data_IF_541587656124
#
_entry.id   IF_541587656124
#
_cell.length_a   1.000
_cell.length_b   1.000
_cell.length_c   1.000
_cell.angle_alpha   90.00
_cell.angle_beta   90.00
_cell.angle_gamma   90.00
#
_symmetry.space_group_name_H-M   'P 1'
#
loop_
_entity.id
_entity.type
_entity.pdbx_description
1 polymer ?
#
# COMPACT_ATOMS: atom_id res chain seq x y z
N UNK A 1 -32.29 5.74 22.62
CA UNK A 1 -30.65 6.20 22.61
C UNK A 1 -30.09 6.13 23.81
N UNK A 2 -29.86 4.59 24.28
CA UNK A 2 -29.80 4.18 25.78
C UNK A 2 -27.97 4.78 26.37
N UNK A 3 -27.88 5.50 26.72
CA UNK A 3 -26.44 6.10 27.26
C UNK A 3 -25.35 5.17 27.47
N UNK A 4 -24.10 5.83 27.07
CA UNK A 4 -23.26 5.39 27.28
C UNK A 4 -22.95 4.85 28.96
N UNK A 5 -23.31 3.87 29.48
CA UNK A 5 -23.05 3.49 30.58
C UNK A 5 -21.26 3.08 30.66
N UNK A 6 -21.34 3.56 31.80
CA UNK A 6 -19.63 2.87 32.20
C UNK A 6 -19.25 1.43 31.47
N UNK A 7 -20.10 1.03 31.54
CA UNK A 7 -19.73 -1.07 31.13
C UNK A 7 -19.96 -0.46 29.64
N UNK A 8 -20.64 0.50 28.59
CA UNK A 8 -20.03 0.47 27.26
C UNK A 8 -19.07 0.96 27.07
N UNK A 9 -18.34 2.09 27.46
CA UNK A 9 -17.41 2.41 27.39
C UNK A 9 -16.09 1.43 27.99
N UNK A 10 -16.19 0.38 28.69
CA UNK A 10 -15.92 -0.41 29.14
C UNK A 10 -15.35 -1.47 28.39
N UNK A 11 -16.71 -1.69 27.94
CA UNK A 11 -16.32 -3.24 26.46
C UNK A 11 -16.55 -2.12 25.42
N UNK A 12 -16.26 -1.29 25.32
CA UNK A 12 -15.47 -0.87 23.69
C UNK A 12 -13.96 -0.42 23.63
N UNK A 13 -13.76 -0.05 24.87
CA UNK A 13 -11.97 -0.17 25.52
C UNK A 13 -11.64 -1.48 25.45
N UNK A 14 -12.73 -2.77 25.22
CA UNK A 14 -12.27 -3.86 25.46
C UNK A 14 -12.38 -4.43 24.43
N UNK A 15 -13.45 -3.78 23.25
CA UNK A 15 -12.92 -4.17 21.56
C UNK A 15 -11.47 -4.73 21.34
N UNK A 16 -11.49 -5.47 20.54
CA UNK A 16 -10.32 -6.21 20.03
C UNK A 16 -9.79 -5.37 19.08
N UNK A 17 -8.64 -4.87 19.44
CA UNK A 17 -7.76 -4.13 18.59
C UNK A 17 -7.49 -4.54 17.68
N UNK A 18 -7.47 -3.65 16.00
CA UNK A 18 -7.38 -4.10 14.94
C UNK A 18 -6.43 -5.30 14.50
N UNK A 19 -5.66 -5.78 15.19
CA UNK A 19 -4.37 -6.51 15.69
C UNK A 19 -4.76 -7.87 16.20
N UNK A 20 -6.33 -8.04 16.91
CA UNK A 20 -6.68 -9.21 17.00
C UNK A 20 -5.72 -10.14 18.29
N UNK A 21 -5.19 -9.29 18.50
CA UNK A 21 -4.50 -9.58 20.00
C UNK A 21 -4.67 -8.96 21.27
N UNK A 22 -6.03 -9.62 21.97
CA UNK A 22 -6.08 -9.29 23.15
C UNK A 22 -4.92 -9.38 24.32
N UNK A 23 -4.50 -7.98 24.60
CA UNK A 23 -3.75 -8.08 25.90
C UNK A 23 -4.76 -8.81 27.07
N UNK A 24 -4.44 -10.27 27.55
CA UNK A 24 -5.21 -10.24 29.00
C UNK A 24 -5.07 -9.03 29.82
N UNK A 25 -5.72 -8.47 30.00
CA UNK A 25 -6.15 -7.12 31.16
C UNK A 25 -5.91 -8.03 32.51
N UNK A 26 -4.64 -7.89 33.57
CA UNK A 26 -4.97 -8.29 34.59
C UNK A 26 -6.17 -7.69 35.26
N UNK A 27 -6.64 -8.86 36.40
CA UNK A 27 -7.92 -8.46 37.46
C UNK A 27 -7.66 -6.85 38.20
N UNK A 28 -5.98 -6.48 38.44
CA UNK A 28 -5.71 -5.41 38.89
C UNK A 28 -6.14 -3.94 37.97
N UNK A 29 -5.95 -4.29 36.47
CA UNK A 29 -5.85 -2.88 35.99
C UNK A 29 -7.59 -3.05 35.56
N UNK A 30 -8.03 -3.99 35.53
CA UNK A 30 -9.55 -3.63 35.76
C UNK A 30 -10.41 -3.14 36.73
N UNK A 31 -9.87 -3.17 37.96
CA UNK A 31 -10.22 -2.50 39.19
C UNK A 31 -9.88 -1.23 39.37
N UNK A 32 -8.39 -0.71 38.92
CA UNK A 32 -7.82 0.59 38.87
C UNK A 32 -8.64 1.08 37.56
N UNK A 33 -9.34 0.83 36.74
CA UNK A 33 -10.17 1.23 35.85
C UNK A 33 -11.56 2.05 36.47
N UNK A 34 -12.00 0.65 36.78
CA UNK A 34 -13.41 1.34 37.91
C UNK A 34 -13.22 1.44 38.90
N UNK A 35 -11.97 1.91 39.35
CA UNK A 35 -11.80 2.85 40.13
C UNK A 35 -11.93 4.08 40.09
N UNK A 36 -11.36 4.39 39.33
CA UNK A 36 -11.16 5.58 37.84
C UNK A 36 -12.47 6.18 37.42
N UNK A 37 -12.93 4.86 37.16
CA UNK A 37 -14.86 5.54 36.55
C UNK A 37 -15.78 5.93 37.31
N UNK A 38 -15.51 5.25 38.96
CA UNK A 38 -16.02 5.51 39.90
C UNK A 38 -15.65 6.77 40.52
N UNK A 39 -14.58 7.64 40.41
CA UNK A 39 -14.04 8.70 40.61
C UNK A 39 -14.82 9.83 39.78
N UNK A 40 -15.13 9.61 38.85
CA UNK A 40 -15.83 10.74 37.62
C UNK A 40 -16.72 11.54 38.44
N UNK A 41 -16.41 12.90 38.32
CA UNK A 41 -17.94 13.77 39.21
C UNK A 41 -19.16 13.66 38.28
N UNK A 42 -20.23 13.41 39.15
CA UNK A 42 -21.44 13.88 38.44
C UNK A 42 -21.96 14.43 37.29
N UNK A 43 -23.43 14.14 37.54
CA UNK A 43 -24.29 14.11 36.83
C UNK A 43 -24.15 15.02 35.03
N UNK A 44 -23.64 16.59 35.57
CA UNK A 44 -23.13 17.57 34.80
C UNK A 44 -21.91 17.12 33.81
N UNK A 45 -20.83 16.47 33.95
CA UNK A 45 -19.85 16.52 33.88
C UNK A 45 -19.68 14.86 32.54
N UNK A 46 -20.63 14.03 32.91
CA UNK A 46 -21.21 13.29 32.30
C UNK A 46 -22.06 13.62 30.54
N UNK A 47 -23.25 14.79 30.58
CA UNK A 47 -23.34 14.92 29.76
C UNK A 47 -22.85 15.63 28.97
N UNK A 48 -21.65 16.65 29.60
CA UNK A 48 -20.35 17.13 28.66
C UNK A 48 -19.34 16.01 28.23
N UNK A 49 -19.19 15.09 29.20
CA UNK A 49 -18.22 13.82 28.12
C UNK A 49 -18.88 13.35 26.76
N UNK A 50 -20.15 13.06 26.94
CA UNK A 50 -21.29 12.44 26.48
C UNK A 50 -21.30 13.49 24.78
N UNK A 51 -21.40 14.32 25.36
CA UNK A 51 -21.74 15.48 24.14
C UNK A 51 -20.19 15.81 23.42
N UNK A 52 -18.78 15.75 24.09
CA UNK A 52 -17.58 15.73 23.75
C UNK A 52 -17.37 14.63 22.76
N UNK A 53 -17.81 13.11 23.70
CA UNK A 53 -17.71 11.70 22.77
C UNK A 53 -18.46 11.46 21.74
N UNK A 54 -19.75 12.34 21.46
CA UNK A 54 -20.12 12.39 20.27
C UNK A 54 -19.66 13.30 19.27
N UNK A 55 -19.30 14.38 19.64
CA UNK A 55 -18.72 15.45 18.74
C UNK A 55 -17.34 14.76 17.99
N UNK A 56 -16.49 13.61 18.81
CA UNK A 56 -15.57 13.34 18.82
C UNK A 56 -15.67 12.66 17.44
N UNK A 57 -16.59 11.52 18.05
CA UNK A 57 -16.97 10.09 16.98
C UNK A 57 -17.56 10.50 15.63
N UNK A 58 -18.20 12.02 15.52
CA UNK A 58 -18.93 12.57 14.11
C UNK A 58 -17.73 13.13 13.78
N UNK A 59 -16.93 14.01 14.05
CA UNK A 59 -15.35 14.05 13.21
C UNK A 59 -14.94 13.33 13.26
N UNK A 60 -14.05 12.30 13.12
CA UNK A 60 -13.82 10.71 13.28
C UNK A 60 -14.91 9.98 12.15
N UNK A 61 -16.05 10.41 12.28
CA UNK A 61 -16.77 9.55 10.50
C UNK A 61 -16.32 10.75 9.80
N UNK A 62 -16.61 11.69 9.95
CA UNK A 62 -16.56 12.70 8.59
C UNK A 62 -14.61 13.01 8.12
N UNK A 63 -13.46 12.71 9.17
CA UNK A 63 -12.40 12.82 8.65
C UNK A 63 -12.42 11.12 7.97
N UNK A 64 -12.67 10.09 8.20
CA UNK A 64 -12.24 8.95 7.54
C UNK A 64 -13.40 9.08 6.49
N UNK A 65 -14.50 9.76 6.09
CA UNK A 65 -15.16 9.45 5.19
C UNK A 65 -14.40 10.33 3.93
N UNK A 66 -14.23 11.71 4.27
CA UNK A 66 -12.81 12.49 3.20
C UNK A 66 -11.73 11.28 3.03
N UNK A 67 -11.02 10.66 4.24
CA UNK A 67 -9.61 10.10 3.44
C UNK A 67 -10.06 8.87 2.71
N UNK A 68 -11.90 7.97 3.52
CA UNK A 68 -11.83 6.94 2.01
C UNK A 68 -12.01 7.88 0.85
N UNK A 69 -12.81 8.59 0.70
CA UNK A 69 -13.07 9.15 -0.35
C UNK A 69 -11.78 9.61 -1.49
N UNK A 70 -10.77 10.61 -0.99
CA UNK A 70 -9.57 10.52 -1.55
C UNK A 70 -8.47 9.56 -2.13
N UNK A 71 -8.64 8.30 -0.78
CA UNK A 71 -7.93 7.17 -1.18
C UNK A 71 -8.49 6.54 -2.32
N UNK A 72 -9.86 6.41 -2.53
CA UNK A 72 -10.70 5.41 -3.40
C UNK A 72 -10.31 6.01 -4.89
N UNK A 73 -10.19 7.61 -5.02
CA UNK A 73 -10.10 8.48 -6.20
C UNK A 73 -8.43 8.26 -6.83
N UNK A 74 -7.86 8.45 -5.35
CA UNK A 74 -5.99 8.15 -6.45
C UNK A 74 -5.53 6.78 -6.63
N UNK A 75 -6.47 5.99 -5.83
CA UNK A 75 -6.38 4.29 -6.39
C UNK A 75 -7.48 4.39 -8.09
N UNK A 76 -8.10 5.26 -8.40
CA UNK A 76 -8.75 5.12 -9.63
C UNK A 76 -8.00 5.73 -10.92
N UNK A 77 -7.99 6.92 -10.33
CA UNK A 77 -6.57 8.08 -11.22
C UNK A 77 -5.30 7.02 -11.60
N UNK A 78 -4.77 6.32 -10.14
CA UNK A 78 -3.51 5.35 -10.24
C UNK A 78 -3.93 4.23 -11.79
N UNK A 79 -4.95 3.77 -11.01
CA UNK A 79 -5.58 2.52 -12.31
C UNK A 79 -5.92 3.37 -14.22
N UNK A 80 -6.38 4.14 -14.34
CA UNK A 80 -6.07 5.22 -14.97
C UNK A 80 -4.84 5.28 -16.20
N UNK A 81 -3.95 5.89 -15.24
CA UNK A 81 -2.96 5.73 -15.66
C UNK A 81 -2.01 4.63 -15.98
N UNK A 82 -2.12 3.49 -15.49
CA UNK A 82 -1.72 2.21 -15.44
C UNK A 82 -2.19 1.33 -17.05
N UNK A 83 -3.54 2.08 -17.48
CA UNK A 83 -4.27 1.37 -18.73
C UNK A 83 -3.67 2.08 -19.98
N UNK A 84 -3.00 3.34 -19.66
CA UNK A 84 -2.21 3.65 -20.86
C UNK A 84 -1.06 3.60 -20.91
N UNK A 85 -0.46 3.66 -19.75
CA UNK A 85 1.18 3.08 -19.80
C UNK A 85 1.12 1.67 -20.11
N UNK A 86 0.22 0.28 -19.96
CA UNK A 86 0.24 -0.86 -20.47
C UNK A 86 0.51 -0.90 -22.19
N UNK A 87 -0.44 -0.01 -22.33
CA UNK A 87 -0.54 -0.07 -23.64
C UNK A 87 0.80 0.63 -24.60
N UNK A 88 1.27 1.48 -23.77
CA UNK A 88 2.71 2.68 -24.33
C UNK A 88 3.74 1.41 -24.24
N UNK A 89 3.98 0.84 -22.97
CA UNK A 89 5.03 -0.43 -22.98
C UNK A 89 4.76 -1.44 -23.78
N UNK A 90 3.50 -1.55 -23.88
CA UNK A 90 3.50 -2.79 -24.79
C UNK A 90 3.95 -2.52 -26.70
N UNK A 91 4.05 -1.15 -26.79
CA UNK A 91 4.45 -0.81 -28.39
C UNK A 91 5.70 -0.85 -27.82
N UNK A 92 6.55 -0.37 -26.76
CA UNK A 92 8.16 -0.02 -26.87
C UNK A 92 8.64 -1.26 -26.65
N UNK A 93 7.58 -2.49 -26.07
CA UNK A 93 8.65 -3.62 -25.61
C UNK A 93 8.43 -4.91 -27.51
N UNK A 94 7.21 -4.77 -28.15
CA UNK A 94 7.81 -4.81 -29.33
C UNK A 94 8.60 -4.17 -30.15
N UNK A 95 8.86 -2.83 -30.11
CA UNK A 95 9.84 -2.08 -30.74
C UNK A 95 11.29 -2.05 -30.48
N UNK A 96 11.60 -2.04 -29.15
CA UNK A 96 12.67 -1.90 -28.50
C UNK A 96 13.81 -3.07 -27.95
N UNK A 97 12.28 -4.02 -27.67
CA UNK A 97 12.89 -5.33 -27.02
C UNK A 97 12.59 -5.62 -25.80
N UNK A 98 12.41 -6.52 -25.00
CA UNK A 98 11.85 -6.58 -23.81
C UNK A 98 12.36 -5.91 -22.60
N UNK A 99 13.82 -6.50 -22.98
CA UNK A 99 15.01 -6.13 -21.91
C UNK A 99 14.73 -4.23 -21.48
N UNK A 100 14.87 -3.79 -22.87
CA UNK A 100 14.60 -2.03 -23.08
C UNK A 100 13.39 -1.50 -22.46
N UNK A 101 12.78 -1.48 -22.44
CA UNK A 101 10.98 -1.69 -21.98
C UNK A 101 11.19 -1.61 -20.39
N UNK A 102 11.51 -3.07 -19.90
CA UNK A 102 11.47 -2.92 -18.73
C UNK A 102 12.39 -1.90 -17.95
N UNK A 103 13.96 -1.90 -18.49
CA UNK A 103 14.85 -1.15 -17.96
C UNK A 103 14.12 0.59 -18.04
N UNK A 104 13.47 0.81 -18.92
CA UNK A 104 12.60 2.09 -18.89
C UNK A 104 11.87 2.24 -18.00
N UNK A 105 10.32 1.05 -17.62
CA UNK A 105 9.59 1.67 -16.64
C UNK A 105 10.29 1.16 -15.65
N UNK A 106 10.96 0.50 -15.15
CA UNK A 106 11.60 0.19 -13.78
C UNK A 106 12.32 1.33 -13.57
N UNK A 107 13.10 2.09 -14.28
CA UNK A 107 13.87 3.42 -14.04
C UNK A 107 12.89 4.65 -14.11
N UNK A 108 11.99 4.41 -14.70
CA UNK A 108 10.62 5.54 -14.67
C UNK A 108 10.34 5.47 -13.24
N UNK A 109 9.70 3.98 -12.93
CA UNK A 109 9.21 3.71 -11.34
C UNK A 109 10.07 4.12 -10.27
N UNK A 110 11.36 3.89 -10.50
CA UNK A 110 12.24 4.81 -9.15
C UNK A 110 12.48 5.76 -9.07
N UNK A 111 12.12 6.81 -10.04
CA UNK A 111 12.06 8.25 -10.13
C UNK A 111 11.00 8.73 -9.56
N UNK A 112 9.83 8.37 -10.24
CA UNK A 112 8.43 8.82 -9.82
C UNK A 112 7.76 8.18 -8.77
N UNK A 113 8.38 7.30 -7.89
CA UNK A 113 8.24 6.43 -6.42
C UNK A 113 8.72 7.65 -5.27
N UNK A 114 9.87 7.97 -5.81
CA UNK A 114 10.71 9.15 -4.77
C UNK A 114 9.80 10.25 -5.22
N UNK A 115 9.82 10.85 -6.01
CA UNK A 115 9.05 12.04 -6.55
C UNK A 115 7.76 12.13 -5.51
N UNK A 116 6.81 11.08 -5.72
CA UNK A 116 5.89 11.26 -5.15
C UNK A 116 5.67 11.05 -3.72
N UNK A 117 6.79 10.44 -2.95
CA UNK A 117 6.75 10.27 -1.59
C UNK A 117 7.43 11.65 -1.01
N UNK A 118 8.01 12.54 -1.53
CA UNK A 118 9.16 13.32 -1.18
C UNK A 118 7.99 14.64 -1.53
N UNK A 119 7.18 14.33 -2.21
CA UNK A 119 6.54 16.26 -2.81
C UNK A 119 5.69 15.67 -2.73
N UNK A 120 4.57 15.18 -2.83
CA UNK A 120 3.24 14.76 -2.72
C UNK A 120 2.40 15.07 -1.52
N UNK A 121 2.20 16.81 -1.42
CA UNK A 121 1.58 17.63 -0.11
C UNK A 121 -0.15 17.82 -0.08
N UNK A 122 -0.67 17.89 -1.71
CA UNK A 122 -1.45 18.22 -1.68
C UNK A 122 -2.48 17.37 -2.61
N UNK A 123 -3.82 17.82 -2.78
CA UNK A 123 -5.23 16.81 -3.19
C UNK A 123 -5.02 17.16 -5.11
N UNK A 124 -3.96 18.42 -5.00
CA UNK A 124 -4.19 18.53 -6.84
C UNK A 124 -2.89 17.48 -7.38
N UNK A 125 -1.91 17.72 -6.47
CA UNK A 125 -1.22 16.77 -6.87
C UNK A 125 -1.19 15.28 -6.89
N UNK A 126 -2.25 14.78 -5.83
CA UNK A 126 -2.69 13.35 -5.85
C UNK A 126 -3.61 12.98 -7.50
N UNK A 127 -4.00 14.14 -7.96
CA UNK A 127 -4.60 13.88 -9.43
C UNK A 127 -3.73 14.23 -10.81
N UNK A 128 -2.02 14.95 -10.82
CA UNK A 128 -1.22 14.66 -11.33
C UNK A 128 0.19 13.37 -11.31
N UNK A 129 0.07 13.46 -10.26
CA UNK A 129 1.13 12.22 -9.98
C UNK A 129 0.48 10.85 -9.71
N UNK A 130 -0.36 10.76 -9.07
CA UNK A 130 -0.70 9.15 -9.19
C UNK A 130 -1.29 9.06 -10.83
N UNK A 131 -1.78 9.29 -11.58
CA UNK A 131 -1.97 8.80 -13.03
C UNK A 131 -0.40 8.50 -13.82
N UNK A 132 0.03 9.29 -13.11
CA UNK A 132 1.65 9.02 -14.06
C UNK A 132 3.05 7.89 -12.58
N UNK A 133 2.12 7.91 -11.82
CA UNK A 133 3.07 6.78 -10.56
C UNK A 133 1.96 5.07 -11.08
N UNK A 134 1.23 5.27 -11.60
CA UNK A 134 0.29 3.99 -12.01
C UNK A 134 0.78 4.01 -13.82
N UNK A 135 0.87 4.59 -14.12
CA UNK A 135 1.45 4.58 -15.85
C UNK A 135 2.80 4.20 -15.60
N UNK A 136 3.81 4.54 -14.66
CA UNK A 136 4.97 4.09 -14.41
C UNK A 136 5.08 2.17 -14.16
N UNK A 137 3.97 2.34 -12.94
CA UNK A 137 4.71 1.22 -12.08
C UNK A 137 3.70 0.24 -12.56
N UNK A 138 2.18 0.26 -12.81
CA UNK A 138 1.51 -1.08 -13.24
C UNK A 138 1.04 -1.57 -14.79
N UNK A 139 2.49 -0.57 -15.39
CA UNK A 139 2.46 -1.33 -17.01
C UNK A 139 3.47 -2.35 -17.02
N UNK A 140 4.42 -2.08 -15.98
CA UNK A 140 5.16 -3.33 -15.97
C UNK A 140 4.84 -5.05 -16.05
N UNK A 141 3.79 -5.25 -15.60
CA UNK A 141 2.74 -6.15 -15.81
C UNK A 141 2.24 -6.38 -17.19
N UNK A 142 2.33 -5.23 -18.19
CA UNK A 142 2.33 -5.83 -19.50
C UNK A 142 3.47 -6.32 -20.31
N UNK A 143 4.37 -5.94 -19.90
CA UNK A 143 5.40 -6.51 -20.62
C UNK A 143 5.69 -8.22 -20.16
N UNK A 144 5.09 -8.33 -19.02
CA UNK A 144 4.92 -9.61 -17.87
C UNK A 144 4.40 -10.56 -18.62
N UNK A 145 3.32 -10.05 -19.05
CA UNK A 145 2.44 -10.64 -19.61
C UNK A 145 2.13 -11.28 -21.31
N UNK A 146 3.65 -10.43 -22.14
CA UNK A 146 4.05 -10.90 -23.23
C UNK A 146 5.31 -11.72 -22.96
N UNK A 147 6.38 -11.88 -22.11
CA UNK A 147 7.16 -12.19 -21.94
C UNK A 147 7.63 -13.23 -21.26
N UNK A 148 6.67 -13.75 -20.37
CA UNK A 148 6.48 -15.15 -19.59
C UNK A 148 6.09 -15.79 -21.07
N UNK A 149 5.36 -15.37 -21.45
CA UNK A 149 4.51 -17.16 -22.73
C UNK A 149 5.75 -16.97 -23.29
N UNK A 150 6.55 -16.18 -23.55
CA UNK A 150 7.84 -16.30 -24.77
C UNK A 150 9.41 -16.78 -23.91
N UNK A 151 9.04 -17.15 -23.03
CA UNK A 151 10.14 -17.99 -22.15
C UNK A 151 9.84 -19.27 -21.78
N UNK A 152 8.45 -19.38 -22.14
CA UNK A 152 8.14 -21.20 -21.41
C UNK A 152 7.67 -21.80 -22.32
N UNK A 153 8.04 -23.37 -23.25
CA UNK A 153 7.46 -24.36 -24.15
C UNK A 153 5.34 -24.24 -23.69
N UNK A 154 5.37 -24.54 -24.54
CA UNK A 154 3.81 -24.39 -24.99
C UNK A 154 3.47 -25.56 -24.05
N UNK A 155 3.72 -26.77 -23.63
CA UNK A 155 3.26 -27.88 -22.85
C UNK A 155 3.51 -27.05 -21.36
N UNK A 156 4.14 -26.35 -21.00
CA UNK A 156 4.28 -26.26 -19.32
C UNK A 156 4.22 -24.73 -19.32
N UNK A 157 3.74 -23.51 -20.20
CA UNK A 157 3.87 -22.29 -20.21
C UNK A 157 2.70 -21.93 -19.26
N UNK A 158 1.24 -22.38 -18.71
CA UNK A 158 0.42 -21.99 -18.01
C UNK A 158 0.95 -21.83 -16.76
N UNK A 159 1.08 -23.65 -16.19
CA UNK A 159 1.79 -23.62 -14.68
C UNK A 159 3.38 -22.95 -14.56
N UNK A 160 4.27 -22.57 -15.58
CA UNK A 160 5.42 -21.76 -15.14
C UNK A 160 5.35 -20.11 -15.14
N UNK A 161 4.25 -19.45 -15.78
CA UNK A 161 3.75 -18.32 -15.56
C UNK A 161 3.00 -18.59 -14.00
N UNK A 162 2.45 -19.31 -13.69
CA UNK A 162 1.35 -19.09 -12.31
C UNK A 162 2.48 -19.23 -11.27
N UNK A 163 3.30 -20.11 -11.32
CA UNK A 163 4.15 -20.44 -10.51
C UNK A 163 5.26 -19.41 -10.36
N UNK A 164 5.84 -18.43 -11.10
CA UNK A 164 6.37 -17.59 -11.52
C UNK A 164 5.37 -16.03 -10.73
N UNK A 165 4.35 -15.67 -11.12
CA UNK A 165 3.41 -15.01 -10.51
C UNK A 165 3.11 -15.40 -8.76
N UNK A 166 2.83 -16.39 -8.28
CA UNK A 166 2.49 -16.82 -6.95
C UNK A 166 3.84 -17.03 -6.20
N UNK A 167 5.10 -17.38 -6.89
CA UNK A 167 6.23 -16.83 -5.89
C UNK A 167 6.66 -15.65 -5.76
N UNK A 168 6.31 -14.62 -6.77
CA UNK A 168 6.72 -12.81 -6.73
C UNK A 168 5.16 -12.58 -5.71
N UNK A 169 4.24 -13.05 -5.73
CA UNK A 169 3.37 -12.43 -4.23
C UNK A 169 3.68 -13.30 -3.30
N UNK A 170 4.31 -14.22 -2.96
CA UNK A 170 5.14 -14.74 -1.48
C UNK A 170 5.63 -13.36 -1.25
N UNK A 171 7.13 -12.95 -2.42
CA UNK A 171 8.19 -11.98 -2.01
C UNK A 171 7.50 -11.00 -1.81
N UNK A 172 6.43 -10.07 -2.42
CA UNK A 172 5.47 -9.09 -1.95
C UNK A 172 4.96 -9.28 -0.80
N UNK A 173 4.66 -10.07 -0.08
CA UNK A 173 4.04 -9.88 1.03
C UNK A 173 4.71 -9.60 2.14
N UNK A 174 6.27 -9.39 1.87
CA UNK A 174 7.01 -9.17 3.15
C UNK A 174 7.46 -7.59 2.86
N UNK A 175 6.60 -6.63 1.53
CA UNK A 175 7.10 -5.41 1.75
C UNK A 175 6.01 -4.44 2.82
N UNK A 176 4.88 -4.85 3.22
CA UNK A 176 4.69 -4.01 4.10
C UNK A 176 5.36 -4.35 5.81
N UNK A 177 6.07 -5.41 6.05
CA UNK A 177 6.65 -5.63 6.86
C UNK A 177 8.30 -4.79 6.79
N UNK A 178 8.46 -5.11 5.33
CA UNK A 178 10.07 -4.12 5.19
C UNK A 178 9.72 -2.53 5.51
N UNK A 179 8.51 -2.14 4.85
CA UNK A 179 8.15 -0.70 4.84
C UNK A 179 8.28 0.04 6.54
N UNK A 180 7.41 -1.36 7.64
CA UNK A 180 7.51 -0.95 8.61
C UNK A 180 8.49 -0.99 9.73
N UNK A 181 9.74 -2.09 9.23
CA UNK A 181 11.17 -1.74 9.38
C UNK A 181 12.22 -0.29 9.30
N UNK A 182 11.77 -0.22 7.79
CA UNK A 182 12.87 1.26 7.31
C UNK A 182 11.50 2.63 8.06
N UNK A 183 10.77 2.64 8.51
CA UNK A 183 9.69 3.59 8.84
C UNK A 183 10.39 3.68 10.48
N UNK A 184 10.69 2.75 11.24
CA UNK A 184 10.97 2.60 12.12
C UNK A 184 12.81 3.07 12.34
N UNK A 185 12.86 2.76 11.27
CA UNK A 185 14.51 3.33 11.35
C UNK A 185 14.71 4.64 11.20
N UNK A 186 13.60 5.42 10.38
CA UNK A 186 13.43 7.13 9.76
C UNK A 186 13.02 7.52 11.14
N UNK A 187 12.32 7.02 11.80
CA UNK A 187 11.24 7.60 13.03
C UNK A 187 12.89 7.78 13.64
N UNK A 188 13.87 7.82 14.26
CA UNK A 188 14.88 7.97 14.38
C UNK A 188 15.55 9.11 14.18
N UNK A 189 15.32 9.80 12.91
CA UNK A 189 16.08 10.51 12.14
C UNK A 189 15.68 11.53 11.62
N UNK A 190 14.42 11.67 11.28
CA UNK A 190 13.56 12.21 10.63
C UNK A 190 12.11 12.58 11.23
N UNK A 191 11.64 13.58 11.04
CA UNK A 191 10.18 13.85 11.15
C UNK A 191 8.94 13.35 10.51
N UNK A 192 9.54 13.02 9.55
CA UNK A 192 8.66 12.76 8.53
C UNK A 192 8.93 11.28 7.78
N UNK A 193 9.04 9.60 8.53
CA UNK A 193 9.90 8.55 8.57
C UNK A 193 9.20 7.64 7.31
N UNK A 194 7.67 7.96 7.37
CA UNK A 194 6.64 7.23 6.38
C UNK A 194 7.43 7.48 4.72
N UNK A 195 7.41 8.92 4.50
CA UNK A 195 8.25 9.23 2.79
C UNK A 195 9.54 8.72 2.85
N UNK A 196 10.28 8.90 4.03
CA UNK A 196 11.77 8.43 3.74
C UNK A 196 11.91 6.80 3.28
N UNK A 197 10.81 6.11 4.46
CA UNK A 197 10.64 5.07 4.53
C UNK A 197 10.13 4.33 2.83
N UNK A 198 9.22 4.89 2.20
CA UNK A 198 8.78 5.10 0.95
C UNK A 198 9.52 4.96 -0.06
N UNK A 199 10.32 6.48 -0.28
CA UNK A 199 11.19 6.74 -0.80
C UNK A 199 12.20 5.46 -1.30
N UNK A 200 12.69 5.43 0.05
CA UNK A 200 13.84 3.65 -0.14
C UNK A 200 13.61 2.75 -0.57
N UNK A 201 12.27 2.50 -0.11
CA UNK A 201 11.60 0.96 -1.01
C UNK A 201 11.85 1.03 -2.31
N UNK A 202 11.41 2.73 -2.74
CA UNK A 202 11.74 2.20 -4.18
C UNK A 202 13.19 1.77 -4.87
N UNK A 203 14.33 1.58 -3.82
CA UNK A 203 15.34 0.71 -4.35
C UNK A 203 15.30 -0.17 -4.94
N UNK A 204 14.12 -0.93 -4.58
CA UNK A 204 13.85 -2.03 -4.97
C UNK A 204 13.59 -2.57 -6.87
N UNK A 205 13.18 -1.37 -7.11
CA UNK A 205 12.56 -1.06 -8.60
C UNK A 205 14.28 -1.50 -9.75
N UNK A 206 15.30 -0.99 -8.90
CA UNK A 206 16.66 -0.94 -9.06
C UNK A 206 17.08 -2.72 -9.85
N UNK A 207 16.52 -3.39 -8.57
CA UNK A 207 16.89 -4.96 -8.38
C UNK A 207 15.92 -5.35 -9.66
N UNK A 208 14.89 -4.72 -10.04
CA UNK A 208 13.91 -5.27 -11.23
C UNK A 208 14.49 -4.64 -12.35
N UNK A 209 15.61 -3.72 -12.74
CA UNK A 209 16.35 -3.59 -13.99
C UNK A 209 17.26 -4.84 -14.02
N UNK A 210 18.24 -5.25 -12.69
CA UNK A 210 19.47 -5.96 -12.97
C UNK A 210 18.87 -7.45 -13.67
N UNK A 211 17.60 -7.61 -12.87
CA UNK A 211 16.97 -9.47 -13.26
C UNK A 211 16.38 -8.97 -14.61
N UNK A 212 15.96 -7.67 -15.23
CA UNK A 212 15.59 -7.88 -16.48
C UNK A 212 16.62 -8.12 -17.31
N UNK A 213 17.92 -7.70 -16.83
CA UNK A 213 19.26 -7.69 -17.93
C UNK A 213 19.83 -9.54 -17.67
N UNK A 214 19.44 -9.91 -16.71
CA UNK A 214 19.99 -11.47 -16.73
C UNK A 214 19.10 -12.27 -17.15
N UNK A 215 17.50 -11.98 -17.73
CA UNK A 215 16.95 -12.83 -18.31
C UNK A 215 17.44 -12.99 -20.04
N UNK A 216 16.96 -13.55 -20.87
CA UNK A 216 16.99 -13.47 -22.38
C UNK A 216 16.45 -12.77 -22.73
N UNK A 217 16.89 -11.96 -24.01
CA UNK A 217 16.11 -10.95 -24.42
C UNK A 217 15.34 -11.97 -25.91
N UNK A 218 13.80 -11.80 -25.95
CA UNK A 218 12.92 -12.75 -26.60
C UNK A 218 12.30 -12.03 -27.90
N UNK A 219 12.64 -10.71 -28.20
CA UNK A 219 11.82 -9.99 -29.16
C UNK A 219 12.30 -10.68 -30.56
N UNK A 220 11.78 -11.15 -31.26
CA UNK A 220 11.40 -11.97 -32.55
C UNK A 220 12.20 -13.40 -32.67
N UNK A 221 11.95 -13.29 -31.28
CA UNK A 221 12.55 -15.40 -31.44
C UNK A 221 11.13 -15.97 -32.04
N UNK A 222 10.68 -17.22 -32.43
CA UNK A 222 9.69 -18.00 -32.13
C UNK A 222 9.89 -18.54 -30.92
N UNK A 223 7.99 -18.40 -30.58
CA UNK A 223 7.83 -19.17 -29.71
C UNK A 223 8.44 -20.45 -29.39
N UNK A 224 8.92 -20.92 -28.23
CA UNK A 224 9.04 -22.00 -27.97
C UNK A 224 8.11 -23.38 -27.95
N UNK A 225 8.37 -24.01 -28.91
CA UNK A 225 6.93 -25.40 -29.05
C UNK A 225 7.31 -26.61 -28.43
N UNK A 226 8.58 -26.75 -28.04
CA UNK A 226 8.71 -28.51 -27.07
C UNK A 226 9.60 -27.92 -25.47
#
# INVERSE_FOLDING_TARGET
MDGLNAETVLTALDAPSPDGKRKAQTQEERERRKAILDQVPQQEDRAKFDELATSISARTTTINGHVTFWGSMSLLLFNLGAVIGTWIITLVAERWGRRIAFTLFFAASFFMTILVFLTMDTPLEVFILQPILGFCILSIFGVYAIYFPELFPTRLRSTAISFCYNIARFAAATGPAGLGILTAFFAAHTDEPIRWAGAAMATTFILGIIFAWMGPETKGQPLPEE
#
